data_IF_221449757957
#
_entry.id   IF_221449757957
#
_cell.length_a   1.000
_cell.length_b   1.000
_cell.length_c   1.000
_cell.angle_alpha   90.00
_cell.angle_beta   90.00
_cell.angle_gamma   90.00
#
_symmetry.space_group_name_H-M   'P 1'
#
loop_
_entity.id
_entity.type
_entity.pdbx_description
1 polymer ?
#
# COMPACT_ATOMS: atom_id res chain seq x y z
N UNK A 1 13.84 -29.58 -30.97
CA UNK A 1 13.84 -28.67 -31.14
C UNK A 1 12.54 -27.62 -30.24
N UNK A 2 12.49 -27.45 -29.18
CA UNK A 2 11.64 -27.36 -28.58
C UNK A 2 11.44 -25.41 -28.71
N UNK A 3 9.75 -24.91 -29.85
CA UNK A 3 9.41 -24.21 -30.30
C UNK A 3 8.45 -23.50 -29.48
N UNK A 4 9.26 -22.34 -28.88
CA UNK A 4 8.41 -22.07 -27.61
C UNK A 4 8.34 -20.50 -27.87
N UNK A 5 7.37 -20.58 -28.78
CA UNK A 5 6.82 -19.26 -29.92
C UNK A 5 5.33 -18.37 -28.74
N UNK A 6 5.00 -19.51 -27.90
CA UNK A 6 4.09 -18.35 -26.71
C UNK A 6 4.38 -19.00 -25.34
N UNK A 7 5.09 -18.61 -24.35
CA UNK A 7 4.49 -19.05 -23.53
C UNK A 7 3.53 -18.89 -22.63
N UNK A 8 2.05 -19.66 -23.65
CA UNK A 8 0.81 -19.35 -22.97
C UNK A 8 0.78 -20.65 -21.68
N UNK A 9 1.14 -19.70 -20.71
CA UNK A 9 0.75 -21.18 -19.28
C UNK A 9 -0.95 -21.12 -19.38
N UNK A 10 -1.58 -20.52 -19.39
CA UNK A 10 -2.72 -20.46 -19.48
C UNK A 10 -3.85 -20.93 -20.72
N UNK A 11 -3.31 -21.88 -21.75
CA UNK A 11 -3.81 -22.46 -22.93
C UNK A 11 -5.32 -23.28 -22.29
N UNK A 12 -5.01 -23.60 -21.58
CA UNK A 12 -5.96 -24.61 -20.57
C UNK A 12 -6.75 -24.55 -19.51
N UNK A 13 -6.67 -23.03 -19.04
CA UNK A 13 -7.10 -22.20 -18.15
C UNK A 13 -8.33 -21.61 -18.59
N UNK A 14 -10.04 -22.81 -18.51
CA UNK A 14 -10.84 -22.00 -19.07
C UNK A 14 -11.86 -20.73 -18.62
N UNK A 15 -11.03 -20.42 -17.55
CA UNK A 15 -11.83 -19.07 -16.58
C UNK A 15 -10.40 -18.36 -15.97
N UNK A 16 -9.25 -18.09 -16.57
CA UNK A 16 -8.57 -16.79 -15.78
C UNK A 16 -9.20 -15.56 -16.70
N UNK A 17 -9.89 -14.46 -15.66
CA UNK A 17 -10.04 -13.48 -16.19
C UNK A 17 -8.74 -12.59 -16.68
N UNK A 18 -9.23 -12.34 -17.74
CA UNK A 18 -7.98 -11.36 -18.93
C UNK A 18 -6.62 -10.26 -17.63
N UNK A 19 -7.46 -9.89 -16.57
CA UNK A 19 -6.46 -8.92 -15.29
C UNK A 19 -5.44 -9.91 -15.19
N UNK A 20 -5.65 -11.04 -14.31
CA UNK A 20 -4.93 -11.98 -14.10
C UNK A 20 -3.98 -12.46 -14.53
N UNK A 21 -4.11 -12.79 -16.08
CA UNK A 21 -3.10 -13.10 -16.69
C UNK A 21 -2.45 -12.34 -17.35
N UNK A 22 -2.80 -11.09 -17.58
CA UNK A 22 -1.76 -9.78 -17.93
C UNK A 22 -1.21 -9.66 -16.74
N UNK A 23 -1.78 -9.66 -15.48
CA UNK A 23 -0.66 -9.44 -14.16
C UNK A 23 0.60 -10.25 -14.00
N UNK A 24 0.44 -11.39 -14.13
CA UNK A 24 1.32 -12.64 -14.37
C UNK A 24 2.28 -12.57 -15.27
N UNK A 25 1.81 -11.96 -16.64
CA UNK A 25 2.72 -12.08 -17.55
C UNK A 25 3.59 -10.75 -17.80
N UNK A 26 2.89 -9.63 -17.18
CA UNK A 26 3.64 -8.39 -16.59
C UNK A 26 4.66 -8.89 -15.12
N UNK A 27 4.58 -9.66 -14.68
CA UNK A 27 5.37 -9.80 -13.32
C UNK A 27 6.78 -10.77 -14.20
N UNK A 28 6.31 -11.67 -14.77
CA UNK A 28 7.29 -12.76 -15.87
C UNK A 28 8.17 -11.64 -16.53
N UNK A 29 7.47 -11.03 -17.25
CA UNK A 29 8.27 -9.85 -18.64
C UNK A 29 9.41 -9.04 -17.55
N UNK A 30 8.94 -8.60 -16.56
CA UNK A 30 9.85 -7.90 -15.05
C UNK A 30 10.88 -8.56 -14.30
N UNK A 31 11.01 -9.96 -14.42
CA UNK A 31 12.06 -11.23 -14.37
C UNK A 31 12.86 -11.48 -15.27
N UNK A 32 12.05 -11.40 -16.36
CA UNK A 32 12.95 -11.89 -17.72
C UNK A 32 12.36 -11.61 -18.56
N UNK A 33 13.29 -10.10 -18.90
CA UNK A 33 13.15 -9.00 -19.73
C UNK A 33 13.59 -9.61 -21.06
N UNK A 34 14.27 -10.70 -21.48
CA UNK A 34 14.50 -11.38 -22.70
C UNK A 34 14.70 -12.74 -22.21
N UNK A 35 14.98 -13.65 -23.30
CA UNK A 35 14.68 -15.20 -23.15
C UNK A 35 16.17 -15.61 -22.17
N UNK A 36 15.98 -15.98 -20.87
CA UNK A 36 17.22 -16.78 -20.12
C UNK A 36 17.40 -17.75 -20.66
N UNK A 37 18.33 -18.20 -20.41
CA UNK A 37 19.37 -19.85 -20.48
C UNK A 37 18.42 -20.58 -19.25
N UNK A 38 18.52 -21.73 -19.96
CA UNK A 38 17.81 -21.98 -19.22
C UNK A 38 18.76 -22.63 -17.76
N UNK A 39 19.83 -22.77 -17.61
CA UNK A 39 19.89 -22.85 -16.22
C UNK A 39 19.71 -22.00 -15.44
N UNK A 40 19.91 -20.33 -16.03
CA UNK A 40 19.51 -19.24 -15.58
C UNK A 40 17.66 -19.03 -15.09
N UNK A 41 17.02 -19.98 -15.74
CA UNK A 41 15.59 -19.89 -16.05
C UNK A 41 15.28 -20.45 -13.98
N UNK A 42 16.01 -22.24 -13.83
CA UNK A 42 16.43 -22.56 -13.30
C UNK A 42 16.37 -22.30 -11.84
N UNK A 43 17.24 -20.92 -12.43
CA UNK A 43 18.22 -20.98 -10.69
C UNK A 43 17.71 -19.55 -10.12
N UNK A 44 16.70 -18.87 -11.29
CA UNK A 44 15.87 -17.23 -10.32
C UNK A 44 14.77 -18.44 -10.03
N UNK A 45 13.92 -19.37 -10.49
CA UNK A 45 12.73 -19.69 -10.20
C UNK A 45 13.17 -20.46 -8.69
N UNK A 46 13.92 -21.13 -8.07
CA UNK A 46 14.04 -21.70 -6.81
C UNK A 46 14.75 -20.54 -5.92
N UNK A 47 15.27 -19.44 -6.39
CA UNK A 47 15.44 -18.40 -5.40
C UNK A 47 13.62 -17.96 -5.66
N UNK A 48 13.18 -17.35 -6.40
CA UNK A 48 11.70 -17.35 -6.21
C UNK A 48 10.86 -17.99 -5.09
N UNK A 49 10.72 -19.21 -5.40
CA UNK A 49 10.04 -20.55 -4.54
C UNK A 49 10.44 -20.18 -2.90
N UNK A 50 12.04 -20.03 -2.60
CA UNK A 50 12.42 -19.61 -1.65
C UNK A 50 12.16 -18.41 -0.83
N UNK A 51 12.16 -17.00 -1.57
CA UNK A 51 11.86 -16.20 -1.11
C UNK A 51 10.23 -15.81 -0.50
N UNK A 52 9.11 -16.81 -1.63
CA UNK A 52 8.02 -17.06 -1.40
C UNK A 52 7.39 -18.02 0.14
N UNK A 53 8.50 -18.94 0.34
CA UNK A 53 8.95 -19.88 1.39
C UNK A 53 9.06 -18.92 2.76
N UNK A 54 9.66 -18.13 2.46
CA UNK A 54 10.40 -17.51 3.68
C UNK A 54 8.91 -16.09 3.88
N UNK A 55 8.92 -15.86 2.98
CA UNK A 55 7.30 -15.12 2.90
C UNK A 55 6.04 -15.71 3.90
N UNK A 56 6.04 -16.69 3.07
CA UNK A 56 4.86 -17.77 3.69
C UNK A 56 4.87 -17.89 5.48
N UNK A 57 5.93 -18.27 5.70
CA UNK A 57 6.45 -18.95 7.17
C UNK A 57 6.65 -17.40 8.00
N UNK A 58 6.73 -16.52 7.77
CA UNK A 58 6.68 -14.93 8.10
C UNK A 58 5.08 -14.54 8.55
N UNK A 59 4.37 -15.21 7.55
CA UNK A 59 2.97 -14.97 7.65
C UNK A 59 2.23 -15.67 8.41
N UNK A 60 2.76 -17.13 8.45
CA UNK A 60 2.23 -18.21 9.56
C UNK A 60 2.54 -17.90 10.89
N UNK A 61 3.89 -17.12 10.92
CA UNK A 61 4.13 -17.28 12.45
C UNK A 61 3.61 -15.89 12.79
N UNK A 62 2.99 -14.72 12.31
CA UNK A 62 2.32 -13.90 12.89
C UNK A 62 3.67 -12.48 13.18
N UNK A 63 4.54 -12.67 12.51
CA UNK A 63 5.58 -11.90 12.59
C UNK A 63 5.72 -10.76 11.75
N UNK A 64 4.75 -10.76 10.82
CA UNK A 64 4.20 -9.76 10.11
C UNK A 64 4.02 -8.32 10.77
N UNK A 65 5.00 -7.48 11.15
CA UNK A 65 5.00 -6.39 11.59
C UNK A 65 4.15 -5.32 10.33
N UNK A 66 2.90 -4.99 10.15
CA UNK A 66 2.57 -4.28 9.36
C UNK A 66 3.56 -2.75 8.54
N UNK A 67 4.05 -3.09 8.11
CA UNK A 67 4.65 -1.63 7.56
C UNK A 67 4.07 -0.64 8.26
N UNK A 68 4.04 0.22 9.48
CA UNK A 68 3.74 1.59 9.57
C UNK A 68 3.17 2.38 8.46
N UNK A 69 1.91 2.22 8.45
CA UNK A 69 1.71 3.45 7.20
C UNK A 69 2.29 5.01 7.42
N UNK A 70 3.25 5.16 6.24
CA UNK A 70 3.90 6.48 6.36
C UNK A 70 2.40 7.51 6.19
N UNK A 71 2.39 8.15 6.84
CA UNK A 71 1.34 9.13 6.89
C UNK A 71 2.14 10.01 5.81
N UNK A 72 1.21 10.84 4.72
CA UNK A 72 1.37 12.27 4.18
C UNK A 72 0.97 13.15 4.64
N UNK A 73 1.88 14.23 4.80
CA UNK A 73 1.53 15.23 5.62
C UNK A 73 0.02 16.20 4.97
N UNK A 74 -0.35 15.37 3.77
CA UNK A 74 -2.12 15.25 3.77
C UNK A 74 -2.60 14.20 4.45
N UNK A 75 -2.53 13.36 4.71
CA UNK A 75 -3.15 12.60 5.90
C UNK A 75 -3.06 12.70 7.18
N UNK A 76 -2.08 13.53 7.37
CA UNK A 76 -1.73 14.33 8.67
C UNK A 76 -2.70 15.14 9.14
N UNK A 77 -2.36 15.83 7.98
CA UNK A 77 -3.60 17.07 8.12
C UNK A 77 -5.17 17.35 8.19
N UNK A 78 -5.68 15.77 7.39
CA UNK A 78 -7.12 15.49 7.30
C UNK A 78 -7.15 14.79 8.78
N UNK A 79 -6.35 13.95 9.44
CA UNK A 79 -6.89 13.49 10.76
C UNK A 79 -6.33 14.72 11.95
N UNK A 80 -6.02 15.59 11.64
CA UNK A 80 -5.76 16.85 12.57
C UNK A 80 -7.16 17.66 12.33
N UNK A 81 -7.71 17.79 11.07
CA UNK A 81 -9.39 18.38 11.00
C UNK A 81 -10.09 17.89 11.82
N UNK A 82 -10.14 16.22 11.20
CA UNK A 82 -11.07 15.20 11.95
C UNK A 82 -11.67 15.10 13.30
N UNK A 83 -9.94 15.44 13.83
CA UNK A 83 -10.31 15.95 15.29
C UNK A 83 -10.97 17.04 16.12
N UNK A 84 -10.62 17.95 15.39
CA UNK A 84 -11.18 19.03 15.42
C UNK A 84 -12.62 19.43 15.44
N UNK A 85 -13.20 18.46 14.39
CA UNK A 85 -14.78 18.55 14.04
C UNK A 85 -15.42 17.55 15.38
N UNK A 86 -14.62 16.43 15.95
CA UNK A 86 -14.90 15.42 16.89
C UNK A 86 -15.57 16.85 18.02
N UNK A 87 -14.09 17.42 17.90
CA UNK A 87 -14.30 18.07 19.65
C UNK A 87 -15.12 19.39 19.20
N UNK A 88 -15.43 19.98 17.96
CA UNK A 88 -16.89 20.93 17.71
C UNK A 88 -18.20 20.02 17.96
N UNK A 89 -18.38 18.60 17.53
CA UNK A 89 -19.52 18.37 18.25
C UNK A 89 -19.91 18.29 19.31
N UNK A 90 -18.57 17.86 20.05
CA UNK A 90 -18.78 17.74 21.77
C UNK A 90 -19.29 19.20 22.39
N UNK A 91 -18.70 19.97 22.03
CA UNK A 91 -19.01 21.13 22.31
C UNK A 91 -19.96 21.39 22.25
N UNK A 92 -20.55 21.22 20.75
CA UNK A 92 -22.24 21.91 20.75
C UNK A 92 -23.06 21.04 21.53
N UNK A 93 -22.93 19.16 21.61
CA UNK A 93 -23.49 18.72 23.26
C UNK A 93 -23.49 19.50 24.37
N UNK A 94 -22.83 19.91 24.89
CA UNK A 94 -22.67 20.76 26.27
C UNK A 94 -23.13 22.34 25.86
N UNK A 95 -23.84 22.69 25.05
CA UNK A 95 -24.02 24.00 25.19
C UNK A 95 -23.38 25.20 24.76
N UNK A 96 -22.31 25.17 23.78
CA UNK A 96 -21.02 25.67 23.48
C UNK A 96 -21.60 26.80 23.08
N UNK A 97 -20.84 28.46 23.05
CA UNK A 97 -21.09 29.50 22.64
C UNK A 97 -20.10 29.80 21.68
N UNK A 98 -19.95 31.45 20.85
CA UNK A 98 -19.61 31.63 19.47
C UNK A 98 -17.70 31.53 20.07
N UNK A 99 -17.83 32.36 21.36
CA UNK A 99 -16.06 32.44 21.69
C UNK A 99 -15.57 30.75 21.77
N UNK A 100 -16.16 29.92 22.42
CA UNK A 100 -15.35 28.49 22.27
C UNK A 100 -15.25 28.30 20.78
N UNK A 101 -16.27 28.07 20.49
CA UNK A 101 -16.37 27.87 18.70
C UNK A 101 -14.99 28.69 18.25
N UNK A 102 -14.74 29.90 18.31
CA UNK A 102 -13.43 30.60 17.91
C UNK A 102 -12.08 30.09 18.51
N UNK A 103 -12.26 29.47 19.27
CA UNK A 103 -10.86 29.00 20.25
C UNK A 103 -10.55 28.26 19.85
N UNK A 104 -11.57 27.33 19.80
CA UNK A 104 -11.41 25.60 18.95
C UNK A 104 -10.78 26.05 17.85
N UNK A 105 -10.96 26.74 16.51
CA UNK A 105 -10.76 26.69 15.29
C UNK A 105 -9.46 28.03 14.80
N UNK A 106 -9.28 28.80 16.03
CA UNK A 106 -7.95 29.16 16.32
C UNK A 106 -7.04 28.09 16.60
N UNK A 107 -6.86 27.46 17.54
CA UNK A 107 -6.38 26.54 17.31
C UNK A 107 -5.94 25.50 17.13
N UNK A 108 -6.57 24.99 15.87
CA UNK A 108 -6.52 24.17 14.80
C UNK A 108 -5.50 25.02 13.51
N UNK A 109 -6.03 26.13 13.70
CA UNK A 109 -5.05 27.08 12.74
C UNK A 109 -3.71 26.99 13.07
N UNK A 110 -3.46 26.96 14.60
CA UNK A 110 -1.83 27.38 15.24
C UNK A 110 -1.47 26.14 15.02
N UNK A 111 -2.01 24.48 15.01
CA UNK A 111 -1.78 23.31 14.92
C UNK A 111 -1.34 23.19 13.69
N UNK A 112 -2.09 23.08 12.69
CA UNK A 112 -1.78 23.33 10.74
C UNK A 112 -0.29 24.02 10.53
N UNK A 113 -0.38 25.41 11.22
CA UNK A 113 0.90 25.83 10.83
C UNK A 113 1.85 25.59 11.36
N UNK A 114 2.02 24.59 12.25
CA UNK A 114 3.02 23.94 13.22
C UNK A 114 3.73 22.83 12.05
N UNK A 115 2.48 21.77 11.41
CA UNK A 115 2.29 20.95 10.22
C UNK A 115 3.24 21.29 9.53
N UNK A 116 2.88 22.86 8.72
CA UNK A 116 3.40 23.22 7.70
C UNK A 116 4.52 23.68 7.91
N UNK A 117 5.30 24.10 9.25
CA UNK A 117 6.34 24.68 9.41
C UNK A 117 7.35 23.26 8.99
N UNK A 118 6.99 22.23 10.18
CA UNK A 118 8.15 21.20 10.27
C UNK A 118 7.89 19.97 8.78
N UNK A 119 7.18 20.79 7.71
CA UNK A 119 7.50 20.08 6.15
C UNK A 119 8.78 20.64 5.05
N UNK A 120 8.86 22.49 5.63
CA UNK A 120 9.89 23.12 5.15
C UNK A 120 11.04 22.72 5.69
#
# INVERSE_FOLDING_TARGET
>A
MYNVNNWNYYENIEHLTNNASESYNSYLNNIFPNKPLFYKLIYILKEEENLSYNDYQRRTKGNWKKKQKIFSATDEIKILIENYKSKEINLFYNGCNRNELIKLWKECLIDLNNININLK
#
